data_IF_772737588932
#
_entry.id   IF_772737588932
#
_cell.length_a   1.000
_cell.length_b   1.000
_cell.length_c   1.000
_cell.angle_alpha   90.00
_cell.angle_beta   90.00
_cell.angle_gamma   90.00
#
_symmetry.space_group_name_H-M   'P 1'
#
loop_
_entity.id
_entity.type
_entity.pdbx_description
1 polymer ?
#
# COMPACT_ATOMS: atom_id res chain seq x y z
N UNK A 1 -16.51 -11.36 -26.46
CA UNK A 1 -16.29 -9.80 -25.33
C UNK A 1 -17.03 -10.20 -24.20
N UNK A 2 -18.40 -10.47 -23.86
CA UNK A 2 -19.23 -10.79 -22.71
C UNK A 2 -18.57 -11.71 -21.63
N UNK A 3 -17.90 -12.83 -22.45
CA UNK A 3 -17.19 -13.64 -21.50
C UNK A 3 -15.70 -13.55 -21.57
N UNK A 4 -15.49 -13.12 -22.29
CA UNK A 4 -14.12 -12.61 -22.21
C UNK A 4 -13.47 -11.43 -21.08
N UNK A 5 -14.75 -10.90 -20.65
CA UNK A 5 -14.99 -9.88 -19.77
C UNK A 5 -14.91 -10.47 -18.07
N UNK A 6 -15.81 -11.57 -18.23
CA UNK A 6 -16.10 -12.28 -16.99
C UNK A 6 -14.97 -12.91 -16.91
N UNK A 7 -14.41 -13.16 -17.79
CA UNK A 7 -13.03 -14.21 -16.99
C UNK A 7 -11.56 -13.78 -16.78
N UNK A 8 -11.75 -12.12 -17.30
CA UNK A 8 -10.90 -11.25 -17.01
C UNK A 8 -11.13 -10.83 -15.61
N UNK A 9 -12.47 -10.47 -15.21
CA UNK A 9 -12.40 -10.59 -13.78
C UNK A 9 -12.54 -11.36 -12.86
N UNK A 10 -12.98 -12.88 -13.05
CA UNK A 10 -12.58 -13.87 -12.33
C UNK A 10 -11.17 -13.66 -11.97
N UNK A 11 -9.82 -14.05 -12.85
CA UNK A 11 -8.65 -14.00 -13.10
C UNK A 11 -8.13 -12.64 -12.37
N UNK A 12 -8.38 -11.24 -11.86
CA UNK A 12 -8.17 -10.71 -11.05
C UNK A 12 -8.48 -10.46 -9.27
N UNK A 13 -10.03 -11.33 -9.60
CA UNK A 13 -10.30 -11.80 -7.87
C UNK A 13 -9.47 -12.86 -7.55
N UNK A 14 -8.73 -13.91 -8.78
CA UNK A 14 -8.31 -14.98 -8.08
C UNK A 14 -6.92 -14.12 -7.36
N UNK A 15 -6.47 -13.64 -8.21
CA UNK A 15 -4.70 -12.64 -7.57
C UNK A 15 -5.21 -11.80 -6.73
N UNK A 16 -5.79 -11.19 -6.57
CA UNK A 16 -6.16 -10.48 -5.12
C UNK A 16 -6.77 -11.61 -3.51
N UNK A 17 -7.32 -12.75 -3.76
CA UNK A 17 -6.94 -13.75 -3.07
C UNK A 17 -5.71 -14.19 -2.59
N UNK A 18 -5.16 -14.58 -3.66
CA UNK A 18 -3.77 -14.82 -3.61
C UNK A 18 -2.96 -14.19 -2.84
N UNK A 19 -2.91 -12.56 -2.61
CA UNK A 19 -2.45 -11.94 -3.07
C UNK A 19 -2.69 -11.85 -0.83
N UNK A 20 -3.75 -12.27 -0.38
CA UNK A 20 -4.36 -11.80 1.05
C UNK A 20 -4.02 -12.69 1.58
N UNK A 21 -3.73 -14.15 1.36
CA UNK A 21 -3.53 -15.62 1.73
C UNK A 21 -2.03 -14.88 1.76
N UNK A 22 -1.03 -14.79 0.92
CA UNK A 22 0.38 -14.59 0.69
C UNK A 22 0.61 -13.28 2.33
N UNK A 23 -0.19 -12.37 2.05
CA UNK A 23 -0.09 -11.55 3.33
C UNK A 23 -0.55 -11.98 4.88
N UNK A 24 -1.56 -12.76 4.47
CA UNK A 24 -1.92 -13.93 6.08
C UNK A 24 -0.84 -14.56 6.58
N UNK A 25 -0.45 -14.99 5.61
CA UNK A 25 0.93 -16.00 5.84
C UNK A 25 2.29 -15.26 6.45
N UNK A 26 2.37 -13.96 6.48
CA UNK A 26 2.95 -13.22 6.66
C UNK A 26 4.13 -12.81 6.01
N UNK A 27 3.98 -13.23 4.65
CA UNK A 27 4.53 -12.96 3.40
C UNK A 27 5.03 -11.00 3.39
N UNK A 28 6.22 -11.17 3.09
CA UNK A 28 6.84 -9.54 2.91
C UNK A 28 6.52 -9.42 1.37
N UNK A 29 5.85 -7.95 1.17
CA UNK A 29 5.79 -7.53 -0.37
C UNK A 29 6.53 -6.58 -0.66
N UNK A 30 7.31 -6.94 -1.66
CA UNK A 30 7.73 -6.20 -2.30
C UNK A 30 7.94 -5.18 -3.60
N UNK A 31 8.70 -4.33 -3.46
CA UNK A 31 8.26 -3.42 -4.35
C UNK A 31 7.41 -3.67 -5.51
N UNK A 32 8.50 -4.51 -6.37
CA UNK A 32 8.06 -5.25 -7.58
C UNK A 32 6.75 -6.34 -7.78
N UNK A 33 6.72 -6.59 -6.43
CA UNK A 33 5.55 -7.95 -6.52
C UNK A 33 4.62 -7.18 -6.95
N UNK A 34 3.43 -8.09 -7.37
CA UNK A 34 1.98 -7.70 -7.89
C UNK A 34 1.28 -7.67 -6.56
N UNK A 35 0.45 -6.21 -6.53
CA UNK A 35 -0.58 -5.73 -5.39
C UNK A 35 -1.59 -5.95 -5.75
N UNK A 36 -2.82 -5.43 -5.61
CA UNK A 36 -4.13 -4.81 -5.44
C UNK A 36 -4.04 -3.24 -5.76
N UNK A 37 -4.40 -2.37 -6.78
CA UNK A 37 -4.11 -1.52 -7.43
C UNK A 37 -4.29 -0.31 -6.12
N UNK A 38 -5.67 -0.54 -5.85
CA UNK A 38 -6.40 0.18 -4.57
C UNK A 38 -5.63 -0.18 -3.23
N UNK A 39 -4.68 -1.02 -2.86
CA UNK A 39 -3.62 -1.52 -1.62
C UNK A 39 -2.27 -0.57 -2.11
N UNK A 40 -1.96 -0.86 -3.03
CA UNK A 40 -0.79 -0.02 -3.60
C UNK A 40 -0.86 1.91 -3.46
N UNK A 41 -2.13 2.36 -3.72
CA UNK A 41 -2.30 3.65 -3.86
C UNK A 41 -2.57 4.21 -2.47
N UNK A 42 -3.30 3.51 -1.48
CA UNK A 42 -3.24 3.38 0.02
C UNK A 42 -2.15 3.61 0.97
N UNK A 43 -1.14 2.45 0.41
CA UNK A 43 -0.15 2.17 0.60
C UNK A 43 0.72 3.60 0.63
N UNK A 44 0.76 4.25 -0.52
CA UNK A 44 1.91 5.57 -0.64
C UNK A 44 1.23 6.68 -0.24
N UNK A 45 -0.44 6.28 -0.05
CA UNK A 45 -0.30 7.91 0.80
C UNK A 45 -0.32 7.88 2.05
N UNK A 46 -0.38 6.66 2.55
CA UNK A 46 0.22 6.30 4.24
C UNK A 46 1.63 6.62 4.57
N UNK A 47 2.34 6.16 3.68
CA UNK A 47 4.05 6.56 3.69
C UNK A 47 3.97 7.72 3.26
N UNK A 48 3.78 8.46 2.59
CA UNK A 48 3.59 9.85 2.36
C UNK A 48 2.93 10.86 3.21
N UNK A 49 1.64 10.58 4.25
CA UNK A 49 1.61 10.82 5.47
C UNK A 49 2.13 10.77 6.70
N UNK A 50 2.70 9.28 7.05
CA UNK A 50 3.69 9.53 7.73
C UNK A 50 4.93 10.02 7.77
N UNK A 51 5.53 10.02 6.28
CA UNK A 51 6.74 11.19 6.38
C UNK A 51 6.69 12.19 6.25
N UNK A 52 5.41 13.45 5.99
CA UNK A 52 5.08 14.57 6.63
C UNK A 52 4.99 14.97 7.79
N UNK A 53 4.39 13.85 8.73
CA UNK A 53 4.51 13.68 9.92
C UNK A 53 5.22 13.93 10.63
N UNK A 54 6.62 12.98 10.17
CA UNK A 54 7.89 13.20 10.63
C UNK A 54 8.44 14.36 10.53
N UNK A 55 8.48 14.92 9.37
CA UNK A 55 8.99 16.29 8.78
C UNK A 55 8.71 17.18 9.77
N UNK A 56 7.21 17.26 9.63
CA UNK A 56 6.54 18.35 10.67
C UNK A 56 6.61 18.27 12.36
N UNK A 57 6.68 17.38 12.50
CA UNK A 57 7.43 17.12 13.99
C UNK A 57 8.45 17.58 14.58
N UNK A 58 9.04 17.86 14.05
CA UNK A 58 10.90 18.30 14.36
C UNK A 58 10.41 19.67 13.91
N UNK A 59 9.47 20.69 13.49
CA UNK A 59 9.57 21.76 13.66
C UNK A 59 8.97 22.73 15.09
N UNK A 60 8.06 21.91 15.87
CA UNK A 60 8.12 22.31 17.36
C UNK A 60 8.75 21.88 18.18
N UNK A 61 9.64 20.85 17.79
CA UNK A 61 10.88 20.12 18.77
C UNK A 61 12.18 21.27 18.42
N UNK A 62 12.31 22.00 17.50
CA UNK A 62 13.70 22.72 16.74
C UNK A 62 13.17 23.88 18.06
N UNK A 63 11.82 24.38 18.43
CA UNK A 63 11.81 25.89 19.08
C UNK A 63 12.52 25.31 20.51
N UNK A 64 12.54 24.19 20.83
CA UNK A 64 13.08 24.01 21.94
C UNK A 64 14.52 23.30 22.64
N UNK A 65 15.41 23.46 21.63
CA UNK A 65 16.39 23.12 21.24
C UNK A 65 17.39 24.39 21.40
N UNK A 66 17.50 25.13 21.70
CA UNK A 66 17.87 26.56 21.53
C UNK A 66 17.52 27.19 22.82
N UNK A 67 16.93 26.51 23.77
CA UNK A 67 16.05 26.94 25.26
C UNK A 67 17.23 26.56 25.93
#
# INVERSE_FOLDING_TARGET
MAIELEQERASDEQRVEEFRAYVKNGGKVETTDWMPEEYRRSLIRFIEMHANSELMGVLPERDWIMR
#
